data_IF_036084142135
#
_entry.id   IF_036084142135
#
_cell.length_a   1.000
_cell.length_b   1.000
_cell.length_c   1.000
_cell.angle_alpha   90.00
_cell.angle_beta   90.00
_cell.angle_gamma   90.00
#
_symmetry.space_group_name_H-M   'P 1'
#
loop_
_entity.id
_entity.type
_entity.pdbx_description
1 polymer ?
#
# COMPACT_ATOMS: atom_id res chain seq x y z
N UNK A 1 -0.12 -17.58 7.09
CA UNK A 1 0.08 -16.47 8.13
C UNK A 1 1.26 -16.51 8.93
N UNK A 2 1.08 -14.88 9.41
CA UNK A 2 2.21 -14.70 9.80
C UNK A 2 2.38 -15.12 11.34
N UNK A 3 3.68 -15.34 12.18
CA UNK A 3 3.62 -15.57 13.76
C UNK A 3 4.94 -15.01 14.01
N UNK A 4 4.58 -14.43 15.16
CA UNK A 4 6.10 -13.64 16.36
C UNK A 4 5.11 -13.35 17.27
N UNK A 5 5.95 -13.41 18.24
CA UNK A 5 6.27 -13.51 19.69
C UNK A 5 6.01 -11.94 20.17
N UNK A 6 5.00 -11.28 21.07
CA UNK A 6 5.26 -9.85 21.35
C UNK A 6 6.32 -9.62 22.85
N UNK A 7 7.32 -8.93 22.27
CA UNK A 7 8.57 -8.84 23.23
C UNK A 7 8.17 -7.41 23.73
N UNK A 8 7.95 -6.58 23.34
CA UNK A 8 7.63 -5.12 23.78
C UNK A 8 6.11 -4.91 24.13
N UNK A 9 5.90 -3.91 24.95
CA UNK A 9 4.84 -3.22 25.34
C UNK A 9 4.24 -2.01 24.30
N UNK A 10 4.75 -1.87 23.40
CA UNK A 10 4.66 -1.02 21.74
C UNK A 10 4.55 -1.24 20.90
N UNK A 11 3.88 -1.47 19.73
CA UNK A 11 3.96 -2.07 18.55
C UNK A 11 4.26 -0.77 17.61
N UNK A 12 4.76 -1.12 16.32
CA UNK A 12 4.93 -0.21 15.14
C UNK A 12 4.44 -1.34 14.07
N UNK A 13 3.40 -0.80 13.55
CA UNK A 13 3.54 -1.48 11.98
C UNK A 13 3.55 -0.62 11.16
N UNK A 14 4.40 -1.11 9.91
CA UNK A 14 5.44 -0.36 9.13
C UNK A 14 4.73 -0.78 7.50
N UNK A 15 3.98 0.34 6.79
CA UNK A 15 3.68 0.35 5.56
C UNK A 15 5.31 0.11 4.63
N UNK A 16 5.17 -0.20 3.51
CA UNK A 16 6.60 -0.59 2.93
C UNK A 16 6.45 0.48 1.30
N UNK A 17 5.84 0.50 0.56
CA UNK A 17 5.93 1.32 -0.29
C UNK A 17 5.37 2.71 -0.54
N UNK A 18 6.15 3.85 -0.60
CA UNK A 18 6.16 5.11 -0.29
C UNK A 18 6.37 5.54 1.08
N UNK A 19 6.59 4.63 2.09
CA UNK A 19 6.50 4.96 3.58
C UNK A 19 8.10 4.49 3.83
N UNK A 20 8.58 3.62 3.69
CA UNK A 20 10.12 2.82 3.97
C UNK A 20 10.93 2.92 2.61
N UNK A 21 10.52 2.34 1.41
CA UNK A 21 10.43 2.20 -0.16
C UNK A 21 10.34 3.49 -0.52
N UNK A 22 11.36 4.15 -1.90
CA UNK A 22 11.03 4.61 -2.78
C UNK A 22 10.96 4.01 -3.65
N UNK A 23 9.45 3.20 -4.09
CA UNK A 23 9.17 2.96 -4.76
C UNK A 23 7.84 2.94 -6.42
N UNK A 24 6.74 3.92 -5.40
CA UNK A 24 6.24 4.08 -6.33
C UNK A 24 6.02 4.47 -7.29
N UNK A 25 6.63 5.61 -7.36
CA UNK A 25 6.86 6.59 -8.71
C UNK A 25 7.96 5.51 -9.95
N UNK A 26 8.59 4.74 -9.42
CA UNK A 26 9.14 3.84 -10.52
C UNK A 26 8.26 2.87 -10.70
N UNK A 27 7.41 1.99 -9.78
CA UNK A 27 6.25 0.85 -10.21
C UNK A 27 5.34 1.54 -10.55
N UNK A 28 4.67 2.68 -10.89
CA UNK A 28 3.82 3.19 -11.64
C UNK A 28 4.00 3.50 -12.73
N UNK A 29 5.18 4.07 -13.11
CA UNK A 29 5.66 4.71 -14.39
C UNK A 29 6.64 3.77 -15.16
N UNK A 30 6.56 2.67 -14.71
CA UNK A 30 7.43 1.79 -15.25
C UNK A 30 7.44 0.56 -15.38
N UNK A 31 6.15 0.24 -14.99
CA UNK A 31 5.28 -1.43 -14.73
C UNK A 31 3.90 -1.16 -14.80
N UNK A 32 3.30 -0.12 -13.78
CA UNK A 32 1.46 -0.45 -14.17
C UNK A 32 1.01 0.45 -15.04
N UNK A 33 1.23 1.58 -15.56
CA UNK A 33 0.75 2.10 -16.70
C UNK A 33 1.17 2.01 -17.82
N UNK A 34 2.47 1.26 -18.36
CA UNK A 34 2.90 1.00 -19.35
C UNK A 34 2.34 -0.29 -19.84
N UNK A 35 1.98 -0.82 -19.04
CA UNK A 35 1.13 -2.47 -19.04
C UNK A 35 -0.23 -2.22 -19.35
N UNK A 36 -0.90 -1.21 -18.62
CA UNK A 36 -2.00 -0.48 -18.54
C UNK A 36 -2.20 -0.06 -19.98
N UNK A 37 -1.74 0.74 -20.54
CA UNK A 37 -2.17 1.39 -22.04
C UNK A 37 -1.67 0.49 -23.22
N UNK A 38 -0.61 -0.98 -23.08
CA UNK A 38 -0.22 -1.59 -23.82
C UNK A 38 -2.06 -3.27 -24.00
N UNK A 39 -2.01 -3.64 -22.69
CA UNK A 39 -2.90 -4.28 -22.36
C UNK A 39 -4.45 -4.02 -22.74
N UNK A 40 -4.70 -3.28 -22.63
CA UNK A 40 -6.24 -2.30 -22.53
C UNK A 40 -6.07 -1.66 -24.34
N UNK A 41 -5.13 -1.56 -25.05
CA UNK A 41 -4.84 -0.55 -26.53
C UNK A 41 -6.10 0.55 -26.49
N UNK A 42 -5.11 1.90 -24.87
CA UNK A 42 -4.84 2.86 -24.76
C UNK A 42 -4.10 3.55 -25.64
N UNK A 43 -3.56 3.02 -26.93
CA UNK A 43 -2.48 3.97 -27.40
C UNK A 43 -3.26 5.71 -27.75
N UNK A 44 -4.18 5.77 -28.44
CA UNK A 44 -4.74 6.78 -28.99
C UNK A 44 -5.19 7.96 -27.87
N UNK A 45 -5.45 7.91 -26.73
CA UNK A 45 -5.50 8.13 -25.53
C UNK A 45 -4.35 8.20 -24.38
N UNK A 46 -3.02 8.25 -25.11
CA UNK A 46 -2.14 7.56 -24.33
C UNK A 46 -2.02 8.76 -22.92
N UNK A 47 -2.09 9.81 -23.35
CA UNK A 47 -1.69 10.97 -22.53
C UNK A 47 -2.33 11.33 -21.42
N UNK A 48 -3.49 11.49 -22.32
CA UNK A 48 -4.82 11.61 -21.21
C UNK A 48 -4.96 10.40 -19.80
N UNK A 49 -4.98 9.36 -20.30
CA UNK A 49 -5.24 7.86 -19.49
C UNK A 49 -3.59 7.85 -18.60
N UNK A 50 -2.18 8.30 -18.84
CA UNK A 50 -1.57 8.64 -18.45
C UNK A 50 -1.72 9.47 -17.01
N UNK A 51 -1.95 10.42 -17.41
CA UNK A 51 -2.47 12.18 -16.81
C UNK A 51 -3.20 11.70 -15.64
N UNK A 52 -4.41 10.81 -15.68
CA UNK A 52 -5.28 10.41 -14.86
C UNK A 52 -4.90 9.42 -13.82
N UNK A 53 -4.28 8.18 -14.57
CA UNK A 53 -3.56 7.08 -13.86
C UNK A 53 -2.28 7.93 -12.57
N UNK A 54 -1.49 8.86 -12.81
CA UNK A 54 -0.97 9.19 -12.09
C UNK A 54 -1.56 10.27 -10.70
N UNK A 55 -2.45 11.04 -11.58
CA UNK A 55 -3.01 11.69 -10.50
C UNK A 55 -4.51 10.59 -9.54
N UNK A 56 -4.53 9.68 -10.07
CA UNK A 56 -5.39 8.96 -8.96
C UNK A 56 -4.13 7.95 -8.09
N UNK A 57 -3.12 7.50 -8.51
CA UNK A 57 -2.49 6.49 -7.80
C UNK A 57 -1.01 7.52 -7.46
N UNK A 58 -0.68 8.35 -7.35
CA UNK A 58 0.26 9.08 -7.01
C UNK A 58 -0.05 10.16 -6.31
N UNK A 59 -1.17 11.21 -6.72
CA UNK A 59 -1.44 12.90 -6.27
C UNK A 59 -2.74 12.50 -5.29
N UNK A 60 -3.28 11.62 -5.34
CA UNK A 60 -4.54 12.16 -4.32
C UNK A 60 -5.18 11.12 -3.35
N UNK A 61 -6.18 11.40 -2.99
CA UNK A 61 -6.61 9.91 -1.63
C UNK A 61 -6.66 8.65 -2.76
N UNK A 62 -6.56 8.53 -3.62
CA UNK A 62 -6.93 6.87 -4.09
C UNK A 62 -5.13 6.72 -4.41
N UNK A 63 -3.87 7.18 -3.65
CA UNK A 63 -2.78 6.49 -3.75
C UNK A 63 -2.85 5.49 -2.83
N UNK A 64 -1.84 4.69 -2.91
CA UNK A 64 -1.78 3.35 -2.29
C UNK A 64 -3.04 2.27 -2.69
N UNK A 65 -3.94 2.45 -2.95
CA UNK A 65 -5.30 1.50 -3.04
C UNK A 65 -4.60 0.26 -3.75
N UNK A 66 -5.32 -0.59 -3.77
CA UNK A 66 -5.50 -1.67 -4.53
C UNK A 66 -5.51 -1.74 -5.90
N UNK A 67 -4.38 -2.06 -6.56
CA UNK A 67 -4.23 -1.86 -8.39
C UNK A 67 -5.29 -2.17 -9.38
N UNK A 68 -6.00 -3.08 -8.54
CA UNK A 68 -7.28 -3.43 -9.21
C UNK A 68 -8.39 -2.76 -8.93
N UNK A 69 -8.53 -2.19 -8.10
CA UNK A 69 -9.72 -0.68 -7.52
C UNK A 69 -8.80 0.59 -8.54
N UNK A 70 -7.57 0.54 -8.62
CA UNK A 70 -6.89 1.56 -9.58
C UNK A 70 -7.49 1.42 -11.43
N UNK A 71 -7.23 0.07 -11.72
CA UNK A 71 -7.68 -0.18 -12.66
C UNK A 71 -9.11 0.18 -13.28
N UNK A 72 -9.56 -0.15 -12.24
CA UNK A 72 -11.32 0.01 -12.43
C UNK A 72 -11.52 1.45 -12.53
N UNK A 73 -11.10 2.00 -11.80
CA UNK A 73 -10.75 3.76 -11.61
C UNK A 73 -10.87 4.12 -13.44
N UNK A 74 -9.98 3.37 -13.74
CA UNK A 74 -9.40 4.08 -14.99
C UNK A 74 -9.92 3.53 -16.03
N UNK A 75 -10.52 2.27 -16.32
CA UNK A 75 -11.29 1.51 -17.30
C UNK A 75 -13.01 2.84 -17.26
N UNK A 76 -13.29 2.82 -16.06
CA UNK A 76 -14.44 3.93 -15.85
C UNK A 76 -14.17 4.91 -16.53
N UNK A 77 -12.80 5.87 -16.39
CA UNK A 77 -12.59 7.18 -17.20
C UNK A 77 -12.18 6.93 -18.67
N UNK A 78 -11.68 6.12 -19.04
CA UNK A 78 -11.60 5.29 -20.46
C UNK A 78 -13.01 5.15 -21.23
N UNK A 79 -13.99 5.08 -20.47
CA UNK A 79 -15.55 4.47 -20.82
C UNK A 79 -15.79 5.93 -21.43
N UNK A 80 -15.56 6.92 -20.43
CA UNK A 80 -15.71 8.53 -21.12
C UNK A 80 -15.07 9.00 -21.82
N UNK A 81 -13.95 8.41 -22.73
CA UNK A 81 -13.55 8.77 -23.69
C UNK A 81 -13.93 7.58 -25.04
N UNK A 82 -15.01 7.14 -24.93
CA UNK A 82 -15.46 6.35 -26.11
C UNK A 82 -14.77 5.03 -25.82
N UNK A 83 -14.25 4.52 -24.67
CA UNK A 83 -13.39 3.46 -24.69
C UNK A 83 -14.91 2.47 -24.38
N UNK A 84 -15.25 0.57 -24.82
CA UNK A 84 -15.94 -0.06 -24.46
C UNK A 84 -15.39 -1.57 -24.28
N UNK A 85 -15.26 -1.81 -23.52
CA UNK A 85 -15.15 -3.08 -22.83
C UNK A 85 -15.46 -4.50 -22.14
N UNK A 86 -16.08 -5.41 -23.45
CA UNK A 86 -16.85 -6.49 -22.45
C UNK A 86 -16.72 -7.01 -21.74
N UNK A 87 -18.02 -6.88 -20.66
CA UNK A 87 -17.54 -7.97 -19.45
C UNK A 87 -17.07 -7.18 -18.44
N UNK A 88 -17.30 -5.46 -18.72
CA UNK A 88 -16.55 -4.55 -17.37
C UNK A 88 -17.60 -4.52 -16.32
N UNK A 89 -18.80 -4.29 -16.51
CA UNK A 89 -19.45 -4.57 -15.22
C UNK A 89 -19.66 -6.09 -14.63
N UNK A 90 -19.02 -6.84 -14.92
CA UNK A 90 -18.52 -7.99 -13.89
C UNK A 90 -17.40 -8.23 -13.38
N UNK A 91 -16.45 -7.57 -14.29
CA UNK A 91 -14.63 -7.19 -13.84
C UNK A 91 -15.34 -5.72 -12.32
N UNK A 92 -16.28 -4.55 -12.61
CA UNK A 92 -16.47 -4.19 -11.60
C UNK A 92 -17.34 -4.63 -10.58
N UNK A 93 -17.94 -5.38 -10.50
CA UNK A 93 -19.01 -6.02 -9.27
C UNK A 93 -18.04 -7.21 -8.32
N UNK A 94 -16.74 -7.54 -9.57
CA UNK A 94 -15.91 -8.26 -8.79
C UNK A 94 -15.15 -7.55 -7.75
N UNK A 95 -14.58 -6.33 -8.35
CA UNK A 95 -13.57 -4.98 -7.54
C UNK A 95 -14.70 -5.10 -6.18
N UNK A 96 -15.70 -4.45 -6.12
CA UNK A 96 -16.02 -4.12 -4.93
C UNK A 96 -17.12 -4.69 -4.43
N UNK A 97 -17.10 -6.25 -4.80
CA UNK A 97 -17.36 -7.19 -3.75
C UNK A 97 -16.45 -8.55 -3.11
N UNK A 98 -15.02 -8.63 -4.30
CA UNK A 98 -14.34 -9.45 -3.49
C UNK A 98 -14.05 -9.46 -2.39
N UNK A 99 -13.81 -10.91 -1.69
CA UNK A 99 -12.97 -10.63 -0.64
C UNK A 99 -11.42 -10.49 -0.73
N UNK A 100 -10.66 -10.70 -1.46
CA UNK A 100 -9.62 -10.99 -2.02
C UNK A 100 -9.22 -9.74 -3.66
N UNK A 101 -8.64 -8.83 -3.42
CA UNK A 101 -8.09 -8.54 -4.95
C UNK A 101 -7.00 -8.93 -5.24
N UNK A 102 -6.76 -9.56 -6.03
CA UNK A 102 -5.31 -10.49 -6.21
C UNK A 102 -5.80 -11.33 -7.76
N UNK A 103 -4.47 -11.53 -8.17
CA UNK A 103 -4.83 -12.60 -9.49
C UNK A 103 -5.01 -13.77 -9.27
N UNK A 104 -4.89 -14.52 -8.03
CA UNK A 104 -5.36 -16.03 -8.04
C UNK A 104 -7.15 -15.49 -8.00
N UNK A 105 -7.46 -14.61 -7.22
CA UNK A 105 -9.23 -14.48 -6.86
C UNK A 105 -9.44 -13.88 -8.39
N UNK A 106 -9.22 -13.26 -9.14
CA UNK A 106 -9.65 -13.05 -10.08
C UNK A 106 -9.38 -13.58 -11.34
N UNK A 107 -8.56 -15.06 -11.19
CA UNK A 107 -8.85 -16.31 -12.02
C UNK A 107 -10.13 -16.81 -11.63
N UNK A 108 -10.29 -17.43 -10.44
CA UNK A 108 -11.24 -17.82 -9.73
C UNK A 108 -12.76 -17.11 -10.27
N UNK A 109 -12.64 -15.87 -10.22
CA UNK A 109 -14.19 -15.39 -10.65
C UNK A 109 -14.09 -15.69 -12.30
N UNK A 110 -12.92 -15.78 -13.13
CA UNK A 110 -13.15 -15.87 -14.72
C UNK A 110 -13.81 -17.59 -15.14
N UNK A 111 -13.26 -18.18 -13.95
CA UNK A 111 -13.97 -19.50 -14.06
C UNK A 111 -15.22 -19.87 -13.50
N UNK A 112 -15.80 -18.74 -12.60
CA UNK A 112 -17.07 -18.48 -12.03
C UNK A 112 -18.10 -18.01 -13.33
N UNK A 113 -17.84 -17.16 -13.88
CA UNK A 113 -18.58 -16.31 -14.94
C UNK A 113 -18.22 -16.30 -16.14
N UNK A 114 -17.15 -16.52 -16.28
CA UNK A 114 -16.61 -17.14 -18.27
C UNK A 114 -15.52 -15.76 -18.73
N UNK A 115 -15.09 -16.30 -19.73
CA UNK A 115 -13.76 -15.53 -20.02
C UNK A 115 -14.17 -14.30 -20.76
N UNK A 116 -14.83 -13.68 -20.23
CA UNK A 116 -14.86 -12.12 -20.77
C UNK A 116 -13.67 -11.21 -21.20
N UNK A 117 -13.62 -10.08 -22.36
CA UNK A 117 -12.56 -9.64 -23.03
C UNK A 117 -12.08 -8.66 -21.20
N UNK A 118 -12.19 -8.13 -20.33
CA UNK A 118 -12.51 -7.10 -19.75
C UNK A 118 -11.65 -7.97 -18.28
N UNK A 119 -12.23 -8.82 -18.31
CA UNK A 119 -11.56 -10.06 -16.98
C UNK A 119 -10.53 -10.23 -17.86
N UNK A 120 -10.64 -11.09 -19.04
CA UNK A 120 -9.19 -11.65 -19.28
C UNK A 120 -7.93 -10.75 -19.29
N UNK A 121 -8.22 -9.26 -19.89
CA UNK A 121 -7.43 -8.36 -20.04
C UNK A 121 -6.77 -7.91 -18.60
N UNK A 122 -7.76 -7.50 -17.84
CA UNK A 122 -7.27 -6.91 -16.02
C UNK A 122 -6.40 -8.26 -15.56
N UNK A 123 -6.85 -9.73 -15.97
CA UNK A 123 -5.86 -10.94 -15.40
C UNK A 123 -4.29 -10.65 -15.85
N UNK A 124 -4.16 -10.26 -17.56
CA UNK A 124 -3.35 -10.17 -18.26
C UNK A 124 -2.79 -9.30 -17.66
N UNK A 125 -2.62 -8.01 -17.56
CA UNK A 125 -2.34 -6.88 -17.25
C UNK A 125 -1.98 -7.22 -15.28
N UNK A 126 -2.50 -7.75 -14.98
CA UNK A 126 -1.93 -8.36 -13.58
C UNK A 126 -0.89 -9.18 -13.57
N UNK A 127 -0.68 -10.21 -14.20
CA UNK A 127 0.32 -10.77 -14.37
C UNK A 127 1.75 -10.08 -15.42
N UNK A 128 1.43 -9.33 -16.41
CA UNK A 128 2.39 -8.79 -17.05
C UNK A 128 2.72 -7.60 -16.03
N UNK A 129 1.86 -7.03 -14.93
CA UNK A 129 2.87 -6.00 -13.94
C UNK A 129 3.65 -6.67 -13.17
N UNK A 130 3.41 -7.80 -12.52
CA UNK A 130 4.05 -8.73 -11.60
C UNK A 130 5.75 -8.82 -12.39
N UNK A 131 5.34 -9.89 -13.67
CA UNK A 131 6.83 -9.87 -14.35
C UNK A 131 7.15 -8.14 -14.48
N UNK A 132 7.01 -7.07 -14.73
CA UNK A 132 7.54 -6.23 -15.16
C UNK A 132 8.05 -5.82 -13.69
N UNK A 133 7.71 -5.84 -12.81
CA UNK A 133 8.01 -5.42 -11.15
C UNK A 133 9.31 -6.42 -10.57
N UNK A 134 9.11 -7.86 -10.75
CA UNK A 134 10.56 -8.38 -10.82
C UNK A 134 11.70 -7.70 -11.86
N UNK A 135 11.10 -7.48 -12.75
CA UNK A 135 12.39 -6.44 -13.44
C UNK A 135 13.03 -4.93 -13.16
N UNK A 136 12.30 -4.65 -12.52
CA UNK A 136 13.02 -2.87 -12.05
C UNK A 136 13.96 -3.27 -10.72
N UNK A 137 14.98 -2.34 -11.11
CA UNK A 137 16.01 -2.26 -10.13
C UNK A 137 15.40 -2.66 -8.52
N UNK A 138 15.23 -2.90 -7.80
CA UNK A 138 14.90 -2.78 -6.28
C UNK A 138 14.97 -1.21 -6.00
N UNK A 139 14.12 -0.87 -5.55
CA UNK A 139 14.13 0.18 -4.70
C UNK A 139 15.07 0.40 -3.48
N UNK A 140 15.02 1.59 -3.59
CA UNK A 140 16.03 2.20 -2.32
C UNK A 140 15.12 2.25 -1.04
N UNK A 141 15.57 2.54 -0.09
CA UNK A 141 14.42 3.29 1.32
C UNK A 141 15.01 4.59 1.26
N UNK A 142 14.07 5.54 1.82
CA UNK A 142 14.56 6.62 1.86
C UNK A 142 15.33 7.30 2.74
N UNK A 143 15.70 8.17 2.24
CA UNK A 143 17.37 8.31 3.35
C UNK A 143 17.40 8.17 4.54
N UNK A 144 16.35 8.31 5.44
CA UNK A 144 16.11 8.35 7.00
C UNK A 144 15.35 7.23 7.57
N UNK A 145 15.16 5.83 6.51
CA UNK A 145 14.23 5.33 6.87
C UNK A 145 14.80 4.25 7.79
N UNK A 146 16.20 3.72 6.91
CA UNK A 146 16.69 2.55 7.70
C UNK A 146 17.60 2.91 9.14
N UNK A 147 18.16 4.05 9.17
CA UNK A 147 18.17 5.01 10.92
C UNK A 147 17.25 5.15 11.50
N UNK A 148 15.89 5.57 11.59
CA UNK A 148 14.72 5.31 12.17
C UNK A 148 14.29 4.43 12.55
N UNK A 149 14.31 3.40 11.37
CA UNK A 149 14.12 1.98 11.85
C UNK A 149 14.56 1.31 13.09
N UNK A 150 16.12 1.67 13.05
CA UNK A 150 17.39 0.97 13.82
C UNK A 150 16.82 1.59 15.59
N UNK A 151 16.67 2.82 14.96
CA UNK A 151 16.21 3.83 16.51
C UNK A 151 14.88 3.29 17.01
N UNK A 152 13.68 3.23 15.83
CA UNK A 152 12.61 2.81 16.56
C UNK A 152 12.47 0.90 17.21
N UNK A 153 13.22 -0.06 16.72
CA UNK A 153 13.65 -1.36 17.09
C UNK A 153 14.25 -1.03 18.65
N UNK A 154 14.81 -0.72 18.67
CA UNK A 154 15.24 -0.68 20.13
C UNK A 154 14.76 -0.52 21.29
N UNK A 155 13.41 0.17 21.45
CA UNK A 155 11.92 0.73 21.93
C UNK A 155 10.62 -0.14 21.74
N UNK A 156 10.56 -0.50 20.52
CA UNK A 156 8.94 -0.92 19.99
C UNK A 156 9.17 -2.35 19.29
N UNK A 157 8.16 -2.93 19.37
CA UNK A 157 8.52 -4.27 18.24
C UNK A 157 8.35 -3.35 16.76
N UNK A 158 8.39 -3.85 15.71
CA UNK A 158 8.17 -3.75 14.18
C UNK A 158 7.22 -4.70 13.50
N UNK A 159 6.66 -4.67 12.80
CA UNK A 159 5.82 -5.25 12.39
C UNK A 159 5.70 -4.48 10.75
N UNK A 160 6.47 -5.33 9.57
CA UNK A 160 6.01 -4.81 8.22
C UNK A 160 4.42 -5.37 7.93
N UNK A 161 3.48 -4.29 7.20
CA UNK A 161 1.87 -4.56 6.79
C UNK A 161 2.28 -3.62 5.73
N UNK A 162 2.23 -4.53 4.38
CA UNK A 162 2.04 -4.24 2.85
C UNK A 162 1.03 -5.07 2.80
N UNK A 163 0.57 -4.55 1.23
CA UNK A 163 -0.29 -4.88 0.25
C UNK A 163 0.79 -5.83 -0.91
N UNK A 164 1.66 -5.36 -0.85
CA UNK A 164 2.94 -6.02 -2.19
C UNK A 164 3.05 -7.71 -1.90
N UNK A 165 3.51 -8.33 -2.88
CA UNK A 165 3.93 -9.27 -2.95
C UNK A 165 4.92 -10.05 -2.04
N UNK A 166 5.06 -11.21 -1.53
CA UNK A 166 6.09 -11.49 -0.40
C UNK A 166 7.41 -11.20 -1.10
N UNK A 167 8.17 -12.17 -2.26
CA UNK A 167 9.34 -12.03 -2.83
C UNK A 167 9.35 -10.76 -3.14
N UNK A 168 8.74 -9.86 -3.59
CA UNK A 168 9.24 -8.35 -3.69
C UNK A 168 9.31 -7.48 -2.34
N UNK A 169 8.31 -7.76 -1.59
CA UNK A 169 9.15 -6.98 -0.45
C UNK A 169 10.26 -7.36 0.53
N UNK A 170 10.44 -8.95 0.71
CA UNK A 170 11.39 -9.46 0.90
C UNK A 170 12.59 -9.19 0.30
N UNK A 171 13.01 -9.04 -1.16
CA UNK A 171 14.12 -8.63 -1.79
C UNK A 171 14.44 -7.27 -1.54
N UNK A 172 13.25 -6.39 -1.70
CA UNK A 172 13.66 -4.86 -1.21
C UNK A 172 14.36 -4.56 0.13
N UNK A 173 13.22 -5.11 0.62
CA UNK A 173 14.18 -5.12 2.41
C UNK A 173 15.08 -5.90 2.91
N UNK A 174 15.80 -6.68 2.47
CA UNK A 174 16.51 -7.45 2.63
C UNK A 174 18.23 -6.41 1.94
N UNK A 175 17.78 -6.18 0.80
CA UNK A 175 18.52 -5.60 -0.29
C UNK A 175 19.02 -4.26 0.47
N UNK A 176 17.93 -3.35 1.33
CA UNK A 176 17.93 -2.03 1.83
C UNK A 176 18.42 -2.43 3.49
N UNK A 177 18.84 -4.09 3.89
CA UNK A 177 19.40 -4.56 5.24
C UNK A 177 18.71 -3.95 6.38
N UNK A 178 17.25 -4.16 6.45
CA UNK A 178 16.25 -3.35 7.01
C UNK A 178 14.93 -4.94 7.80
N UNK A 179 15.15 -5.73 6.80
CA UNK A 179 14.30 -7.19 7.09
C UNK A 179 14.66 -7.54 8.45
N UNK A 180 15.74 -7.62 9.10
CA UNK A 180 16.32 -8.46 10.62
C UNK A 180 15.66 -7.31 11.88
N UNK A 181 15.11 -6.32 11.28
CA UNK A 181 14.85 -5.01 12.65
C UNK A 181 13.11 -5.69 12.84
N UNK A 182 12.48 -6.46 11.97
CA UNK A 182 11.18 -6.43 12.21
C UNK A 182 10.84 -8.03 12.67
N UNK A 183 9.90 -8.40 13.55
CA UNK A 183 9.76 -9.39 13.78
C UNK A 183 8.76 -10.16 13.01
N UNK A 184 8.15 -9.55 12.16
CA UNK A 184 7.13 -10.59 11.08
C UNK A 184 7.36 -9.00 9.67
N UNK A 185 6.99 -9.71 8.66
CA UNK A 185 6.37 -8.71 7.47
C UNK A 185 5.22 -9.24 6.91
N UNK A 186 3.94 -9.02 7.54
CA UNK A 186 2.91 -9.49 7.11
C UNK A 186 2.75 -8.52 5.39
N UNK A 187 2.49 -9.39 4.50
CA UNK A 187 1.91 -9.26 3.23
C UNK A 187 0.80 -9.77 2.59
N UNK A 188 0.36 -9.41 1.36
CA UNK A 188 -0.75 -9.70 0.61
C UNK A 188 -1.27 -11.58 0.61
N UNK A 189 -0.22 -12.41 0.84
CA UNK A 189 -1.13 -13.70 0.76
C UNK A 189 -1.23 -14.00 3.04
N UNK A 190 -0.51 -12.74 3.59
CA UNK A 190 -1.65 -12.90 4.88
C UNK A 190 -2.61 -12.12 5.25
N UNK A 191 -3.22 -11.80 3.98
CA UNK A 191 -4.74 -10.53 4.21
C UNK A 191 -4.57 -9.43 3.37
N UNK A 192 -5.63 -8.71 4.20
CA UNK A 192 -5.31 -7.21 4.32
C UNK A 192 -4.74 -6.56 5.18
N UNK A 193 -4.20 -5.59 5.05
CA UNK A 193 -3.67 -4.77 6.46
C UNK A 193 -4.14 -4.94 7.56
N UNK A 194 -5.84 -4.24 7.57
CA UNK A 194 -6.55 -4.59 8.77
C UNK A 194 -6.06 -6.15 9.52
N UNK A 195 -6.54 -7.01 8.93
CA UNK A 195 -6.30 -8.36 9.07
C UNK A 195 -5.02 -8.34 10.33
N UNK A 196 -3.68 -8.37 9.07
CA UNK A 196 -2.61 -8.68 9.43
C UNK A 196 -2.79 -7.75 11.11
N UNK A 197 -3.22 -6.18 11.13
CA UNK A 197 -3.25 -5.42 12.40
C UNK A 197 -3.98 -6.37 13.25
N UNK A 198 -5.05 -6.60 13.14
CA UNK A 198 -5.99 -7.11 13.89
C UNK A 198 -5.53 -8.93 14.38
N UNK A 199 -4.25 -9.43 13.72
CA UNK A 199 -3.82 -10.62 14.27
C UNK A 199 -2.71 -10.13 15.50
N UNK A 200 -1.95 -8.85 15.13
CA UNK A 200 -1.16 -8.32 15.98
C UNK A 200 -1.58 -8.08 17.15
N UNK A 201 -2.74 -7.00 17.13
CA UNK A 201 -3.22 -6.98 18.14
C UNK A 201 -3.77 -8.05 19.28
N UNK A 202 -4.30 -9.28 18.77
CA UNK A 202 -4.45 -10.53 19.26
C UNK A 202 -3.46 -11.38 20.09
N UNK A 203 -2.31 -10.27 19.91
CA UNK A 203 -0.90 -11.01 20.80
C UNK A 203 -1.09 -10.28 21.75
N UNK A 204 -1.89 -9.53 22.16
CA UNK A 204 -1.95 -8.20 24.12
C UNK A 204 -0.98 -7.41 23.75
N UNK A 205 -1.20 -6.76 22.20
CA UNK A 205 -1.19 -5.08 22.54
C UNK A 205 -2.37 -4.24 22.64
N UNK A 206 -1.85 -3.09 23.43
CA UNK A 206 -3.21 -2.33 23.71
C UNK A 206 -3.45 -1.14 22.64
N UNK A 207 -4.54 -1.24 22.15
CA UNK A 207 -4.66 0.06 20.82
C UNK A 207 -3.97 0.93 20.81
N UNK A 208 -3.95 1.78 22.15
CA UNK A 208 -3.49 3.09 22.09
C UNK A 208 -1.32 2.80 22.07
N UNK A 209 -0.90 1.52 21.94
CA UNK A 209 0.20 1.53 22.07
C UNK A 209 0.61 0.69 20.81
N UNK A 210 -0.50 0.86 19.61
CA UNK A 210 0.11 0.47 18.38
C UNK A 210 -0.22 1.52 17.43
N UNK A 211 1.00 1.86 16.92
CA UNK A 211 1.06 3.09 15.76
C UNK A 211 1.25 2.19 14.19
N UNK A 212 0.10 2.84 13.51
CA UNK A 212 0.27 2.41 11.90
C UNK A 212 0.99 3.65 11.06
N UNK A 213 2.29 3.72 10.46
CA UNK A 213 2.97 4.11 9.71
C UNK A 213 2.63 3.91 8.29
N UNK A 214 1.56 4.90 7.54
CA UNK A 214 1.78 4.70 6.08
C UNK A 214 1.90 6.01 5.27
N UNK A 215 1.72 5.84 4.24
CA UNK A 215 1.29 7.00 3.06
C UNK A 215 0.18 6.78 2.05
N UNK A 216 -0.85 6.41 2.65
CA UNK A 216 -2.22 6.05 2.04
C UNK A 216 -3.00 5.98 2.55
N UNK A 217 -4.51 6.57 1.96
CA UNK A 217 -5.51 6.39 2.80
C UNK A 217 -6.03 5.13 3.41
N UNK A 218 -5.34 3.92 2.79
CA UNK A 218 -5.49 2.72 2.79
C UNK A 218 -4.99 2.00 4.16
N UNK A 219 -3.80 2.98 4.36
CA UNK A 219 -3.34 2.51 5.69
C UNK A 219 -3.64 3.54 7.37
N UNK A 220 -4.36 4.72 6.54
CA UNK A 220 -5.10 5.19 7.31
C UNK A 220 -6.71 4.26 8.16
N UNK A 221 -6.94 4.09 6.85
CA UNK A 221 -8.62 3.25 7.12
C UNK A 221 -8.27 2.13 7.98
N UNK A 222 -7.31 0.87 7.57
CA UNK A 222 -6.36 0.12 8.33
C UNK A 222 -6.38 0.36 9.80
N UNK A 223 -5.76 1.49 10.05
CA UNK A 223 -5.48 1.80 11.24
C UNK A 223 -7.21 1.72 12.54
N UNK A 224 -7.87 3.20 11.95
CA UNK A 224 -9.24 3.11 12.05
C UNK A 224 -10.14 2.00 12.53
N UNK A 225 -10.22 1.38 11.35
CA UNK A 225 -10.84 -0.01 11.80
C UNK A 225 -10.11 -1.25 12.52
N UNK A 226 -9.18 -1.08 13.62
CA UNK A 226 -8.19 -1.84 14.07
C UNK A 226 -8.37 -0.99 15.59
N UNK A 227 -9.10 0.50 15.77
CA UNK A 227 -8.80 1.39 16.80
C UNK A 227 -7.27 1.50 17.24
N UNK A 228 -6.31 1.79 16.12
CA UNK A 228 -5.21 2.20 16.83
C UNK A 228 -4.79 3.36 16.17
N UNK A 229 -3.44 3.75 16.76
CA UNK A 229 -3.04 5.59 15.88
C UNK A 229 -2.31 5.41 14.93
N UNK A 230 -2.40 6.29 13.85
CA UNK A 230 -1.76 6.07 12.82
C UNK A 230 -0.82 7.77 12.71
N UNK A 231 0.56 7.43 11.89
CA UNK A 231 1.27 8.48 11.85
C UNK A 231 1.18 8.46 9.77
N UNK A 232 0.80 9.78 9.38
CA UNK A 232 0.67 10.24 8.25
C UNK A 232 2.14 10.37 7.64
N UNK A 233 2.56 9.48 6.46
CA UNK A 233 3.64 9.65 5.76
C UNK A 233 3.02 10.38 4.58
N UNK A 234 4.28 12.06 4.38
CA UNK A 234 3.28 12.50 3.30
C UNK A 234 4.48 12.41 2.14
N UNK A 235 3.55 12.55 0.73
CA UNK A 235 4.04 12.23 -0.49
C UNK A 235 4.87 12.94 -0.53
N UNK A 236 6.58 12.78 -1.24
CA UNK A 236 7.48 13.63 -1.55
C UNK A 236 8.13 14.61 -0.54
N UNK A 237 7.46 14.54 0.67
CA UNK A 237 8.39 14.56 1.65
C UNK A 237 8.15 13.67 3.07
N UNK A 238 8.63 12.27 2.48
CA UNK A 238 8.75 11.08 3.40
C UNK A 238 10.01 10.96 4.41
N UNK A 239 11.45 11.67 3.82
CA UNK A 239 12.86 12.39 4.44
C UNK A 239 12.13 13.40 5.95
N UNK A 240 11.46 14.12 5.96
CA UNK A 240 10.94 14.84 6.63
C UNK A 240 9.58 14.06 7.70
N UNK A 241 8.99 13.36 6.87
CA UNK A 241 8.11 12.68 7.77
C UNK A 241 8.71 11.57 8.92
N UNK A 242 9.91 11.06 8.22
CA UNK A 242 10.83 10.47 9.11
C UNK A 242 11.70 11.15 10.34
N UNK A 243 12.03 12.04 9.88
CA UNK A 243 12.36 13.52 11.20
C UNK A 243 11.24 13.52 12.49
N UNK A 244 10.16 13.87 11.73
CA UNK A 244 8.83 14.42 12.77
C UNK A 244 9.13 13.06 13.32
N UNK A 245 8.69 11.81 12.71
CA UNK A 245 8.71 10.69 13.72
C UNK A 245 9.43 10.70 14.46
N UNK A 246 10.62 10.69 14.15
CA UNK A 246 11.92 10.56 15.62
C UNK A 246 11.65 11.27 16.58
N UNK A 247 11.46 12.77 15.97
CA UNK A 247 11.91 13.69 17.11
C UNK A 247 11.11 14.55 17.60
N UNK A 248 9.69 14.18 17.25
CA UNK A 248 8.27 14.86 17.59
C UNK A 248 6.99 13.28 18.24
N UNK A 249 6.82 13.03 17.04
CA UNK A 249 5.80 11.82 17.38
C UNK A 249 6.26 10.43 18.08
N UNK A 250 7.47 9.59 18.25
CA UNK A 250 7.76 8.81 18.49
C UNK A 250 7.80 9.17 20.02
N UNK A 251 8.46 9.84 20.34
CA UNK A 251 8.88 10.45 22.00
C UNK A 251 7.17 10.42 22.79
N UNK A 252 6.58 11.36 22.09
CA UNK A 252 5.09 11.48 22.22
C UNK A 252 4.83 10.04 22.51
N UNK A 253 4.34 8.90 21.59
CA UNK A 253 3.77 7.80 21.12
C UNK A 253 4.30 6.81 22.30
N UNK A 254 5.61 6.99 23.55
CA UNK A 254 6.01 6.02 24.27
C UNK A 254 5.84 6.86 25.31
N UNK A 255 5.24 7.84 25.84
CA UNK A 255 4.96 8.72 27.10
C UNK A 255 3.44 8.45 27.01
N UNK A 256 2.86 7.91 26.21
CA UNK A 256 1.37 7.77 26.23
C UNK A 256 0.66 9.44 26.04
N UNK A 257 1.65 10.44 25.07
CA UNK A 257 1.20 11.83 24.57
C UNK A 257 0.45 11.95 23.40
N UNK A 258 1.00 10.98 22.61
CA UNK A 258 0.05 11.02 21.05
C UNK A 258 -1.13 10.81 20.91
N UNK A 259 -2.20 11.69 21.65
CA UNK A 259 -3.14 11.82 21.71
C UNK A 259 -3.82 12.35 20.50
N UNK A 260 -5.13 12.59 20.48
CA UNK A 260 -6.07 12.66 19.36
C UNK A 260 -5.70 13.97 18.53
N UNK A 261 -5.68 15.11 19.65
CA UNK A 261 -5.96 16.45 18.86
C UNK A 261 -4.57 16.54 18.30
N UNK A 262 -3.22 15.84 18.29
CA UNK A 262 -1.99 15.60 17.84
C UNK A 262 -1.97 14.79 16.02
N UNK A 263 -2.72 13.66 16.56
CA UNK A 263 -2.96 12.90 15.41
C UNK A 263 -4.20 13.49 14.30
N UNK A 264 -5.42 14.26 14.53
CA UNK A 264 -5.98 14.98 13.99
C UNK A 264 -5.28 15.88 13.10
N UNK A 265 -4.31 16.81 13.51
CA UNK A 265 -3.83 17.89 12.68
C UNK A 265 -2.84 16.91 11.87
N UNK A 266 -1.93 15.93 12.40
CA UNK A 266 -1.00 15.43 11.07
C UNK A 266 -2.04 14.50 10.05
N UNK A 267 -3.40 14.25 10.79
CA UNK A 267 -4.15 13.60 9.29
C UNK A 267 -4.37 14.63 8.68
N UNK A 268 -5.26 15.61 9.04
CA UNK A 268 -4.96 16.96 8.42
C UNK A 268 -4.47 17.22 7.24
N UNK A 269 -2.93 17.51 8.05
CA UNK A 269 -1.74 17.98 6.75
C UNK A 269 -1.53 16.81 5.54
N UNK A 270 -1.90 15.64 6.03
CA UNK A 270 -1.68 14.37 5.24
C UNK A 270 -3.02 14.75 3.81
N UNK A 271 -4.25 14.26 4.47
CA UNK A 271 -5.45 15.36 3.19
C UNK A 271 -5.42 16.05 2.38
N UNK A 272 -4.41 17.59 2.90
CA UNK A 272 -4.36 18.52 2.22
C UNK A 272 -2.90 18.41 1.04
N UNK A 273 -2.55 17.26 1.50
CA UNK A 273 -1.38 16.73 0.52
C UNK A 273 -2.01 16.08 -0.68
N UNK A 274 -2.60 14.98 0.02
CA UNK A 274 -3.72 14.10 -1.29
C UNK A 274 -4.58 14.86 -2.22
N UNK A 275 -5.03 15.97 -1.38
CA UNK A 275 -6.19 17.10 -2.29
C UNK A 275 -5.63 17.80 -3.62
#
# INVERSE_FOLDING_TARGET
>A
MITFEKEKDYLICVDSDGTVMDSMVIKHTKALAPKLISVFGLENNKNQILKKWYELNLYKETRGLNRFIALDSILAYAGSLDYSFEGYDIYHNWVINTQSLSVPSLKNEIERRGNYDCLAKALKWGEDVNLAIERLPLAKPFKNARRSLEILSERVDLLGVSSANEKAILAEWKSAKIDYLFKAIGCQKDGTKEKIIEFALSLGYKNDHVLMLGDSMGDFLASRRNNILFFPFIPYHENDSWNRLINEAFPLFLQDKYDKEYQEKLILEFKKALS
#
